data_IF_919574227653
#
_entry.id   IF_919574227653
#
_cell.length_a   1.000
_cell.length_b   1.000
_cell.length_c   1.000
_cell.angle_alpha   90.00
_cell.angle_beta   90.00
_cell.angle_gamma   90.00
#
_symmetry.space_group_name_H-M   'P 1'
#
loop_
_entity.id
_entity.type
_entity.pdbx_description
1 polymer ?
#
# COMPACT_ATOMS: atom_id res chain seq x y z
N UNK A 1 -7.18 43.29 -66.11
CA UNK A 1 -5.57 43.07 -65.28
C UNK A 1 -5.55 41.58 -64.22
N UNK A 2 -5.08 40.53 -65.07
CA UNK A 2 -4.82 39.40 -64.43
C UNK A 2 -3.76 39.01 -63.66
N UNK A 3 -3.76 38.59 -62.22
CA UNK A 3 -2.32 38.39 -62.19
C UNK A 3 -2.01 37.43 -62.11
N UNK A 4 -0.98 36.50 -62.69
CA UNK A 4 -0.39 35.30 -62.89
C UNK A 4 0.01 34.84 -61.45
N UNK A 5 -0.66 33.86 -61.17
CA UNK A 5 0.11 33.80 -59.21
C UNK A 5 1.25 32.38 -60.01
N UNK A 6 2.91 32.75 -59.28
CA UNK A 6 3.63 31.65 -60.03
C UNK A 6 3.17 29.82 -59.20
N UNK A 7 3.47 29.18 -60.43
CA UNK A 7 3.02 28.01 -60.19
C UNK A 7 4.76 27.19 -59.24
N UNK A 8 4.09 27.21 -57.93
CA UNK A 8 5.07 26.27 -56.53
C UNK A 8 5.71 25.04 -57.16
N UNK A 9 6.23 24.59 -57.42
CA UNK A 9 6.96 23.51 -57.99
C UNK A 9 6.52 22.37 -56.77
N UNK A 10 6.04 21.42 -56.69
CA UNK A 10 5.82 20.34 -55.93
C UNK A 10 7.29 19.79 -55.48
N UNK A 11 8.05 19.50 -54.82
CA UNK A 11 8.87 19.03 -54.76
C UNK A 11 8.47 17.89 -54.37
N UNK A 12 8.18 16.67 -54.60
CA UNK A 12 8.11 15.29 -54.15
C UNK A 12 8.68 14.81 -53.28
N UNK A 13 7.84 14.24 -52.06
CA UNK A 13 8.50 13.66 -51.21
C UNK A 13 9.23 12.65 -51.41
N UNK A 14 10.79 13.38 -51.29
CA UNK A 14 11.84 12.38 -51.13
C UNK A 14 11.69 11.01 -50.37
N UNK A 15 12.42 9.64 -51.16
CA UNK A 15 12.05 8.35 -50.11
C UNK A 15 12.81 8.31 -48.84
N UNK A 16 13.86 9.74 -48.64
CA UNK A 16 14.56 9.52 -47.74
C UNK A 16 13.79 10.31 -46.76
N UNK A 17 13.25 10.77 -46.89
CA UNK A 17 12.14 12.26 -46.25
C UNK A 17 11.20 11.10 -45.54
N UNK A 18 10.78 10.23 -46.00
CA UNK A 18 9.91 9.01 -45.43
C UNK A 18 10.82 8.26 -44.60
N UNK A 19 11.96 7.62 -45.11
CA UNK A 19 12.65 7.06 -44.17
C UNK A 19 13.47 7.44 -43.08
N UNK A 20 13.38 8.83 -42.56
CA UNK A 20 13.97 9.95 -41.79
C UNK A 20 12.80 9.67 -40.77
N UNK A 21 11.73 10.43 -41.03
CA UNK A 21 10.57 10.40 -40.50
C UNK A 21 10.21 8.88 -39.62
N UNK A 22 10.18 7.90 -40.26
CA UNK A 22 9.84 6.60 -39.84
C UNK A 22 10.94 6.36 -38.73
N UNK A 23 12.01 6.67 -38.79
CA UNK A 23 13.16 6.42 -37.85
C UNK A 23 12.87 7.19 -36.79
N UNK A 24 12.80 8.47 -37.13
CA UNK A 24 12.31 9.27 -35.38
C UNK A 24 11.26 8.86 -35.13
N UNK A 25 9.96 8.56 -35.84
CA UNK A 25 8.87 7.79 -35.18
C UNK A 25 9.02 6.60 -34.26
N UNK A 26 9.83 5.70 -34.87
CA UNK A 26 10.37 4.50 -34.35
C UNK A 26 11.14 4.68 -33.04
N UNK A 27 11.95 5.69 -32.81
CA UNK A 27 12.63 6.22 -31.26
C UNK A 27 11.60 6.71 -30.80
N UNK A 28 10.65 8.00 -31.24
CA UNK A 28 9.86 8.00 -30.20
C UNK A 28 8.85 7.34 -30.07
N UNK A 29 8.50 6.35 -30.40
CA UNK A 29 7.52 5.29 -29.82
C UNK A 29 8.37 4.37 -28.49
N UNK A 30 9.69 3.45 -29.26
CA UNK A 30 10.27 3.52 -27.80
C UNK A 30 10.68 3.72 -27.05
N UNK A 31 10.59 5.16 -27.06
CA UNK A 31 11.17 6.22 -25.89
C UNK A 31 9.62 6.20 -25.00
N UNK A 32 8.64 6.21 -25.75
CA UNK A 32 7.07 6.25 -25.08
C UNK A 32 6.70 4.88 -24.27
N UNK A 33 7.06 4.21 -24.97
CA UNK A 33 6.64 2.61 -24.08
C UNK A 33 7.34 2.36 -23.03
N UNK A 34 8.55 2.86 -23.05
CA UNK A 34 9.74 2.83 -21.89
C UNK A 34 8.88 3.64 -20.87
N UNK A 35 8.80 5.10 -20.70
CA UNK A 35 8.23 5.63 -20.32
C UNK A 35 6.91 5.48 -19.50
N UNK A 36 5.81 4.59 -20.11
CA UNK A 36 4.31 3.85 -19.82
C UNK A 36 4.90 3.17 -18.54
N UNK A 37 5.86 1.70 -19.19
CA UNK A 37 6.64 1.06 -18.29
C UNK A 37 6.10 1.36 -16.98
N UNK A 38 7.39 2.10 -16.83
CA UNK A 38 7.92 3.18 -15.54
C UNK A 38 7.11 4.08 -14.80
N UNK A 39 5.70 4.61 -15.44
CA UNK A 39 4.80 4.92 -15.24
C UNK A 39 3.73 4.51 -14.35
N UNK A 40 3.51 3.22 -15.11
CA UNK A 40 2.72 1.68 -14.54
C UNK A 40 3.51 0.97 -13.37
N UNK A 41 4.54 0.94 -13.09
CA UNK A 41 5.18 0.33 -12.42
C UNK A 41 5.49 1.60 -10.82
N UNK A 42 5.47 2.75 -11.03
CA UNK A 42 5.36 3.60 -10.13
C UNK A 42 3.79 3.77 -9.36
N UNK A 43 2.80 3.68 -10.42
CA UNK A 43 1.48 4.12 -9.77
C UNK A 43 0.85 2.26 -9.60
N UNK A 44 1.88 1.06 -9.50
CA UNK A 44 1.91 -0.46 -8.50
C UNK A 44 2.13 0.37 -7.60
N UNK A 45 3.09 0.57 -7.34
CA UNK A 45 3.91 1.02 -6.05
C UNK A 45 2.70 2.35 -5.00
N UNK A 46 2.61 2.95 -5.60
CA UNK A 46 1.50 4.08 -5.30
C UNK A 46 0.25 3.31 -4.60
N UNK A 47 -0.38 2.43 -5.53
CA UNK A 47 -1.76 1.62 -4.87
C UNK A 47 -1.29 0.97 -3.78
N UNK A 48 -0.26 -0.33 -3.76
CA UNK A 48 0.22 -0.93 -2.71
C UNK A 48 0.54 -0.23 -1.08
N UNK A 49 1.22 1.50 -1.64
CA UNK A 49 1.03 2.15 -0.30
C UNK A 49 0.18 2.23 0.36
N UNK A 50 -0.89 3.28 -0.43
CA UNK A 50 -1.90 3.73 -0.35
C UNK A 50 -2.83 2.23 0.66
N UNK A 51 -2.96 1.46 -0.44
CA UNK A 51 -3.49 0.07 0.35
C UNK A 51 -3.02 -0.24 2.13
N UNK A 52 -2.20 -0.29 2.05
CA UNK A 52 -1.25 -0.61 3.60
C UNK A 52 -1.45 0.83 4.24
N UNK A 53 -1.58 2.09 3.89
CA UNK A 53 -2.15 2.83 4.91
C UNK A 53 -3.32 3.01 5.19
N UNK A 54 -4.40 2.45 4.16
CA UNK A 54 -5.93 2.65 4.57
C UNK A 54 -5.88 1.42 5.45
N UNK A 55 -5.35 0.04 5.29
CA UNK A 55 -5.22 -1.17 6.71
C UNK A 55 -4.88 -0.64 7.74
N UNK A 56 -3.78 0.16 8.14
CA UNK A 56 -3.37 0.54 9.01
C UNK A 56 -3.90 1.64 9.61
N UNK A 57 -5.14 2.31 9.32
CA UNK A 57 -5.57 3.54 9.71
C UNK A 57 -7.11 3.08 10.16
N UNK A 58 -7.19 1.92 9.23
CA UNK A 58 -8.79 1.15 10.01
C UNK A 58 -8.95 0.53 11.36
N UNK A 59 -7.28 0.08 11.14
CA UNK A 59 -7.43 -0.55 12.90
C UNK A 59 -6.91 0.27 13.78
N UNK A 60 -6.06 1.63 13.72
CA UNK A 60 -5.85 2.27 14.33
C UNK A 60 -7.11 3.23 14.62
N UNK A 61 -8.36 3.28 14.02
CA UNK A 61 -9.41 3.56 14.53
C UNK A 61 -10.33 2.69 15.17
N UNK A 62 -10.08 1.56 14.66
CA UNK A 62 -11.01 0.41 15.76
C UNK A 62 -10.19 0.14 16.87
N UNK A 63 -8.69 -0.07 17.51
CA UNK A 63 -8.60 0.32 18.76
C UNK A 63 -9.06 1.50 19.54
N UNK A 64 -8.75 3.00 18.47
CA UNK A 64 -8.89 4.06 19.34
C UNK A 64 -10.70 4.10 19.90
N UNK A 65 -11.67 3.36 19.11
CA UNK A 65 -12.56 2.91 19.31
C UNK A 65 -13.14 2.09 20.57
N UNK A 66 -12.02 1.17 20.97
CA UNK A 66 -12.22 0.01 22.05
C UNK A 66 -11.10 0.60 22.74
N UNK A 67 -10.80 1.90 23.37
CA UNK A 67 -10.00 2.02 24.56
C UNK A 67 -10.54 1.41 25.90
N UNK A 68 -9.55 0.78 26.14
CA UNK A 68 -9.31 -0.18 27.30
C UNK A 68 -8.42 -0.18 28.00
N UNK A 69 -8.33 -0.61 29.17
CA UNK A 69 -6.86 -0.40 30.22
C UNK A 69 -5.77 -1.90 29.52
N UNK A 70 -6.57 -2.75 29.18
CA UNK A 70 -6.17 -4.09 28.85
C UNK A 70 -5.89 -3.67 27.07
N UNK A 71 -5.72 -2.54 26.49
CA UNK A 71 -5.54 -2.23 25.10
C UNK A 71 -3.82 -3.57 24.61
N UNK A 72 -3.17 -3.07 25.28
CA UNK A 72 -2.06 -4.24 25.25
C UNK A 72 -2.39 -5.83 24.96
N UNK A 73 -3.21 -6.19 25.94
CA UNK A 73 -3.49 -7.68 25.56
C UNK A 73 -4.00 -7.70 24.57
N UNK A 74 -4.67 -7.16 24.39
CA UNK A 74 -6.34 -6.95 23.47
C UNK A 74 -6.20 -7.19 22.30
N UNK A 75 -4.60 -6.04 21.32
CA UNK A 75 -4.71 -5.54 20.04
C UNK A 75 -3.57 -5.88 19.88
N UNK A 76 -2.23 -5.78 21.24
CA UNK A 76 -1.27 -6.40 20.75
C UNK A 76 -0.61 -7.82 19.81
N UNK A 77 0.34 -7.78 19.07
CA UNK A 77 0.65 -8.82 18.31
C UNK A 77 1.22 -8.45 16.88
N UNK A 78 1.19 -9.85 16.04
CA UNK A 78 1.59 -9.74 14.95
C UNK A 78 0.37 -10.63 13.61
N UNK A 79 -0.01 -10.52 12.98
CA UNK A 79 -0.63 -11.23 12.14
C UNK A 79 -0.25 -11.40 11.01
N UNK A 80 -0.89 -11.67 9.60
CA UNK A 80 0.15 -12.42 7.92
C UNK A 80 -1.41 -12.75 7.32
N UNK A 81 -1.36 -12.58 6.08
CA UNK A 81 -2.07 -13.16 5.79
C UNK A 81 -2.67 -14.95 5.58
N UNK A 82 -1.70 -15.57 5.77
CA UNK A 82 -2.04 -16.68 6.33
C UNK A 82 -2.38 -17.09 7.42
N UNK A 83 -2.05 -16.40 8.68
CA UNK A 83 -2.72 -16.31 9.91
C UNK A 83 -4.71 -17.08 10.00
N UNK A 84 -4.64 -18.22 10.76
CA UNK A 84 -5.54 -18.73 10.60
C UNK A 84 -6.92 -17.81 11.25
N UNK A 85 -8.14 -17.82 10.29
CA UNK A 85 -8.95 -16.94 10.99
C UNK A 85 -10.00 -18.03 11.58
N UNK A 86 -10.48 -17.15 12.84
CA UNK A 86 -11.89 -17.97 13.44
C UNK A 86 -12.93 -17.52 13.18
N UNK A 87 -13.94 -17.93 13.36
CA UNK A 87 -15.30 -17.33 12.85
C UNK A 87 -16.11 -16.89 14.52
N UNK A 88 -15.49 -15.68 14.55
CA UNK A 88 -16.09 -14.89 16.10
C UNK A 88 -16.91 -13.90 15.75
N UNK A 89 -18.40 -14.96 15.95
CA UNK A 89 -19.81 -14.10 15.89
C UNK A 89 -20.24 -13.37 16.89
N UNK A 90 -19.19 -13.55 18.48
CA UNK A 90 -19.91 -13.50 19.75
C UNK A 90 -20.54 -12.29 19.69
N UNK A 91 -19.96 -11.12 19.11
CA UNK A 91 -20.69 -9.55 19.33
C UNK A 91 -21.79 -9.39 17.95
N UNK A 92 -22.19 -10.66 17.70
CA UNK A 92 -23.18 -10.45 16.89
C UNK A 92 -24.92 -11.14 17.61
N UNK A 93 -24.51 -12.24 18.45
CA UNK A 93 -25.43 -13.17 19.02
C UNK A 93 -25.46 -12.69 20.70
N UNK A 94 -24.36 -12.20 21.32
CA UNK A 94 -24.02 -12.20 23.00
C UNK A 94 -23.90 -10.47 22.96
N UNK A 95 -23.93 -10.22 24.42
CA UNK A 95 -23.44 -9.06 24.92
C UNK A 95 -21.57 -8.92 24.36
N UNK A 96 -21.16 -7.42 24.28
CA UNK A 96 -19.95 -7.86 23.23
C UNK A 96 -19.26 -6.69 24.49
N UNK A 97 -18.29 -7.32 24.95
CA UNK A 97 -17.44 -6.42 25.83
C UNK A 97 -15.84 -6.29 25.06
N UNK A 98 -14.91 -5.09 25.80
CA UNK A 98 -14.10 -5.02 25.28
C UNK A 98 -13.39 -5.75 24.67
N UNK A 99 -12.78 -7.19 25.06
CA UNK A 99 -12.18 -8.43 24.59
C UNK A 99 -12.36 -9.02 23.50
N UNK A 100 -13.71 -9.36 23.69
CA UNK A 100 -14.23 -10.02 22.47
C UNK A 100 -14.96 -8.69 21.00
N UNK A 101 -15.06 -7.38 21.37
CA UNK A 101 -14.81 -6.34 20.06
C UNK A 101 -13.40 -6.45 19.61
N UNK A 102 -12.19 -6.56 19.97
CA UNK A 102 -11.11 -6.54 19.93
C UNK A 102 -10.65 -7.85 18.92
N UNK A 103 -11.25 -8.82 19.85
CA UNK A 103 -11.14 -10.64 18.76
C UNK A 103 -11.91 -10.22 17.54
N UNK A 104 -12.94 -10.00 17.49
CA UNK A 104 -13.84 -9.45 16.32
C UNK A 104 -13.34 -8.71 15.35
N UNK A 105 -12.62 -7.23 15.95
CA UNK A 105 -11.34 -6.63 14.81
C UNK A 105 -10.47 -7.36 14.67
N UNK A 106 -9.91 -7.90 15.35
CA UNK A 106 -8.80 -8.54 14.93
C UNK A 106 -9.02 -9.87 13.48
N UNK A 107 -10.58 -10.48 13.88
CA UNK A 107 -10.72 -11.38 12.64
C UNK A 107 -11.15 -10.83 11.56
N UNK A 108 -12.18 -9.42 11.52
CA UNK A 108 -12.54 -8.76 10.21
C UNK A 108 -10.94 -7.92 9.55
N UNK A 109 -10.14 -7.47 10.14
CA UNK A 109 -8.89 -6.80 9.21
C UNK A 109 -8.03 -8.69 9.11
N UNK A 110 -8.08 -9.47 9.65
CA UNK A 110 -7.48 -10.87 8.79
C UNK A 110 -8.18 -11.06 7.52
N UNK A 111 -9.67 -11.09 7.89
CA UNK A 111 -9.92 -10.80 6.23
C UNK A 111 -9.89 -9.84 5.21
N UNK A 112 -9.38 -8.85 5.31
CA UNK A 112 -9.18 -8.02 4.75
C UNK A 112 -7.83 -7.75 4.35
N UNK A 113 -6.94 -8.25 5.11
CA UNK A 113 -5.51 -8.57 4.59
C UNK A 113 -5.33 -9.62 3.76
N UNK A 114 -5.75 -10.55 3.84
CA UNK A 114 -6.13 -11.98 2.82
C UNK A 114 -7.01 -11.41 1.93
N UNK A 115 -7.70 -10.79 1.77
CA UNK A 115 -8.36 -9.84 0.25
C UNK A 115 -7.45 -9.22 -0.56
N UNK A 116 -6.75 -8.14 0.17
CA UNK A 116 -5.87 -7.26 -0.33
C UNK A 116 -4.63 -7.91 -1.06
N UNK A 117 -4.68 -9.38 -0.78
CA UNK A 117 -3.62 -10.26 -1.13
C UNK A 117 -3.98 -11.15 -2.74
N UNK A 118 -5.42 -11.41 -2.17
CA UNK A 118 -5.98 -12.17 -3.70
C UNK A 118 -6.28 -11.32 -4.46
N UNK A 119 -6.30 -10.25 -4.12
CA UNK A 119 -6.25 -8.97 -5.33
C UNK A 119 -5.00 -8.69 -6.07
N UNK A 120 -3.75 -9.11 -5.16
CA UNK A 120 -2.78 -8.69 -5.73
C UNK A 120 -2.37 -7.38 -5.30
N UNK A 121 -3.05 -6.30 -4.51
CA UNK A 121 -2.57 -5.49 -4.26
C UNK A 121 -1.73 -5.12 -2.85
N UNK A 122 -1.51 -6.21 -2.20
CA UNK A 122 -0.05 -6.46 -1.30
C UNK A 122 0.23 -7.92 -1.71
N UNK A 123 1.32 -7.94 -1.11
CA UNK A 123 2.19 -9.54 -1.46
C UNK A 123 2.58 -9.71 -0.43
N UNK A 124 2.41 -10.99 0.67
CA UNK A 124 3.15 -11.52 1.84
C UNK A 124 3.25 -10.34 3.37
N UNK A 125 2.07 -9.71 3.15
CA UNK A 125 1.79 -9.31 4.21
C UNK A 125 1.87 -9.28 5.79
N UNK A 126 2.75 -8.47 6.07
CA UNK A 126 2.37 -8.62 7.58
C UNK A 126 2.34 -7.62 8.18
N UNK A 127 1.28 -7.65 9.20
CA UNK A 127 0.67 -6.59 10.58
C UNK A 127 1.32 -6.73 11.71
N UNK A 128 1.97 -5.68 12.29
CA UNK A 128 2.14 -6.04 13.60
C UNK A 128 1.70 -4.96 14.63
N UNK A 129 1.26 -4.71 15.87
CA UNK A 129 0.18 -3.58 16.36
C UNK A 129 1.22 -3.78 17.47
N UNK A 130 1.99 -2.88 18.08
CA UNK A 130 2.86 -2.42 19.06
C UNK A 130 2.09 -1.49 19.99
N UNK A 131 1.47 -1.42 20.94
CA UNK A 131 0.55 -0.64 21.79
C UNK A 131 1.48 -0.21 22.66
N UNK A 132 2.00 0.67 23.72
CA UNK A 132 2.90 1.04 24.21
C UNK A 132 2.13 1.81 25.14
N UNK A 133 2.16 2.06 27.14
CA UNK A 133 1.79 2.23 27.73
C UNK A 133 2.27 3.93 28.07
N UNK A 134 1.59 4.82 28.19
CA UNK A 134 1.69 6.57 27.83
C UNK A 134 1.52 6.79 28.78
N UNK A 135 1.56 7.69 29.91
CA UNK A 135 0.37 8.17 30.82
C UNK A 135 -0.67 7.69 31.18
N UNK A 136 -1.47 8.29 31.01
CA UNK A 136 -3.41 8.08 31.17
C UNK A 136 -3.31 7.08 30.06
N UNK A 137 -2.79 6.91 28.65
CA UNK A 137 -3.01 5.89 27.66
C UNK A 137 -2.25 5.43 26.99
N UNK A 138 -2.21 4.69 26.05
CA UNK A 138 -1.03 4.14 25.06
C UNK A 138 -0.61 4.46 23.84
N UNK A 139 0.67 4.66 23.66
CA UNK A 139 1.43 5.00 22.05
C UNK A 139 1.12 3.63 21.39
N UNK A 140 0.09 3.65 20.76
CA UNK A 140 0.19 2.92 19.73
C UNK A 140 0.84 2.87 18.24
N UNK A 141 1.83 1.83 17.64
CA UNK A 141 1.90 1.60 16.76
C UNK A 141 1.42 0.75 15.52
N UNK A 142 0.71 1.23 14.45
CA UNK A 142 0.83 -0.36 13.85
C UNK A 142 1.59 -0.03 12.20
N UNK A 143 2.27 -1.18 12.21
CA UNK A 143 3.12 -1.25 11.16
C UNK A 143 2.81 -2.29 9.91
N UNK A 144 2.51 -2.04 9.10
CA UNK A 144 2.21 -2.94 7.93
C UNK A 144 3.24 -3.09 7.22
N UNK A 145 3.80 -4.40 6.59
CA UNK A 145 4.45 -4.51 5.84
C UNK A 145 4.52 -5.59 4.81
N UNK A 146 5.05 -5.59 3.63
CA UNK A 146 4.48 -6.39 2.65
C UNK A 146 5.78 -6.24 1.52
N UNK A 147 5.48 -7.04 0.43
CA UNK A 147 7.21 -7.51 -0.72
C UNK A 147 6.09 -6.11 -1.52
N UNK A 148 7.41 -5.58 -2.16
CA UNK A 148 7.61 -4.49 -3.16
C UNK A 148 8.02 -5.22 -4.37
N UNK A 149 7.76 -4.61 -5.46
CA UNK A 149 8.04 -4.95 -6.80
C UNK A 149 9.88 -5.11 -7.22
N UNK A 150 10.58 -4.39 -6.10
CA UNK A 150 11.87 -3.97 -6.87
C UNK A 150 12.73 -3.68 -5.52
N UNK A 151 13.87 -4.30 -5.48
CA UNK A 151 15.02 -4.08 -4.96
C UNK A 151 15.24 -2.76 -4.01
N UNK A 152 15.10 -2.22 -2.48
CA UNK A 152 15.71 -1.32 -2.29
C UNK A 152 16.08 -1.89 -1.04
N UNK A 153 17.74 -1.55 -0.60
CA UNK A 153 18.01 -1.38 0.24
C UNK A 153 17.57 -0.79 1.83
N UNK A 154 17.18 -1.28 3.11
CA UNK A 154 16.62 -0.54 3.93
C UNK A 154 18.04 0.01 4.64
N UNK A 155 17.09 1.14 5.28
CA UNK A 155 18.42 2.45 5.75
C UNK A 155 18.30 1.86 7.41
N UNK A 156 18.80 1.76 8.34
CA UNK A 156 18.98 1.54 9.68
C UNK A 156 17.59 2.00 9.87
N UNK A 157 17.12 3.03 10.47
CA UNK A 157 15.45 3.00 10.69
C UNK A 157 14.99 1.59 10.60
N UNK A 158 14.52 1.86 9.39
CA UNK A 158 13.79 0.52 8.31
C UNK A 158 14.16 -0.40 8.75
N UNK A 159 15.14 -0.99 9.00
CA UNK A 159 15.87 -2.26 9.37
C UNK A 159 15.76 -2.82 10.71
N UNK A 160 15.84 -1.49 11.88
CA UNK A 160 15.48 -1.49 12.92
C UNK A 160 13.58 -1.96 13.62
N UNK A 161 12.92 -1.89 12.10
CA UNK A 161 11.11 -2.07 12.85
C UNK A 161 11.52 -3.61 12.20
N UNK A 162 10.91 -4.67 13.61
CA UNK A 162 10.85 -5.99 13.81
C UNK A 162 9.42 -6.47 12.94
N UNK A 163 8.98 -6.29 11.60
CA UNK A 163 7.72 -6.62 11.19
C UNK A 163 7.81 -6.72 9.95
N UNK A 164 7.18 -7.78 9.66
CA UNK A 164 7.54 -9.00 8.25
C UNK A 164 9.15 -9.23 7.99
N UNK A 165 9.53 -10.33 6.69
CA UNK A 165 10.64 -10.65 6.46
C UNK A 165 11.94 -9.31 6.36
N UNK A 166 12.75 -9.31 6.98
CA UNK A 166 13.81 -8.56 6.36
C UNK A 166 14.40 -8.55 5.06
N UNK A 167 14.14 -8.55 3.88
CA UNK A 167 15.19 -8.28 2.30
C UNK A 167 15.14 -6.80 2.12
N UNK A 168 15.46 -7.24 1.13
CA UNK A 168 15.25 -6.29 -0.28
C UNK A 168 14.48 -5.56 -0.61
N UNK A 169 13.20 -6.48 -0.87
CA UNK A 169 11.85 -6.17 -1.59
C UNK A 169 10.79 -5.83 -0.58
N UNK A 170 10.92 -5.92 1.08
CA UNK A 170 9.99 -5.61 2.09
C UNK A 170 10.14 -3.81 1.65
N UNK A 171 8.74 -3.57 2.14
CA UNK A 171 8.49 -2.46 1.83
C UNK A 171 7.48 -2.60 3.43
N UNK A 172 7.15 -0.90 3.87
CA UNK A 172 6.64 -1.04 5.21
C UNK A 172 5.81 0.54 5.37
N UNK A 173 4.63 0.28 5.95
CA UNK A 173 4.48 1.80 6.51
C UNK A 173 4.17 1.86 7.93
N UNK A 174 4.55 2.80 9.01
CA UNK A 174 4.34 2.69 9.99
C UNK A 174 3.74 3.98 10.53
N UNK A 175 2.52 3.55 11.21
CA UNK A 175 1.30 5.03 11.72
C UNK A 175 1.77 4.89 13.51
N UNK A 176 1.62 5.85 14.05
CA UNK A 176 1.63 5.80 15.26
C UNK A 176 0.23 6.87 16.01
N UNK A 177 0.31 6.41 16.69
CA UNK A 177 -1.31 6.94 17.19
C UNK A 177 -1.41 7.31 19.14
N UNK A 178 -1.06 8.01 19.70
CA UNK A 178 -2.25 8.08 20.84
C UNK A 178 -3.16 7.73 21.37
N UNK A 179 -3.54 6.94 22.50
CA UNK A 179 -5.16 6.23 22.71
C UNK A 179 -5.12 6.80 24.02
N UNK A 180 -5.92 7.83 24.29
CA UNK A 180 -6.17 8.22 25.85
C UNK A 180 -7.24 7.18 26.10
N UNK A 181 -7.40 6.49 27.53
CA UNK A 181 -8.22 5.18 28.04
C UNK A 181 -9.19 6.67 28.68
N UNK A 182 -10.66 6.53 28.12
CA UNK A 182 -11.66 6.84 28.77
C UNK A 182 -11.57 6.41 30.69
N UNK A 183 -11.70 7.21 31.52
CA UNK A 183 -12.11 6.59 33.10
C UNK A 183 -14.00 5.78 32.99
#
# INVERSE_FOLDING_TARGET
MSRLFPKVNQAGFTLLEVVIAFMVLSFGLLGAVALQAKAKQASFDSMQRAAAVALAGDIMQRIRSNDTANLIDHYGGSFTSQTQLANDLTCFSNFCNNLSIANLDKEQWKQAIRAKENTGSLDDTTVCITPVRDGDGFSVTVTVAWVGRQAIKANNNTTAINCGTKDDYRRLVSISSFVLVRS
#
